data_IF_723344596886
#
_entry.id   IF_723344596886
#
_cell.length_a   1.000
_cell.length_b   1.000
_cell.length_c   1.000
_cell.angle_alpha   90.00
_cell.angle_beta   90.00
_cell.angle_gamma   90.00
#
_symmetry.space_group_name_H-M   'P 1'
#
loop_
_entity.id
_entity.type
_entity.pdbx_description
1 polymer ?
#
# COMPACT_ATOMS: atom_id res chain seq x y z
N UNK A 1 -30.00 13.07 -19.04
CA UNK A 1 -29.28 11.54 -18.53
C UNK A 1 -28.28 11.66 -19.22
N UNK A 2 -27.16 10.69 -18.56
CA UNK A 2 -26.00 10.51 -19.26
C UNK A 2 -25.56 8.99 -18.68
N UNK A 3 -24.89 8.26 -19.76
CA UNK A 3 -24.36 6.70 -19.03
C UNK A 3 -23.04 6.79 -19.04
N UNK A 4 -22.61 5.97 -17.79
CA UNK A 4 -21.60 5.33 -17.21
C UNK A 4 -21.44 4.39 -16.64
N UNK A 5 -20.13 3.57 -16.76
CA UNK A 5 -19.50 2.17 -16.47
C UNK A 5 -18.42 2.29 -15.67
N UNK A 6 -19.27 1.72 -14.44
CA UNK A 6 -18.23 1.71 -13.09
C UNK A 6 -18.05 0.27 -12.65
N UNK A 7 -16.50 0.59 -12.01
CA UNK A 7 -15.96 -1.26 -11.21
C UNK A 7 -17.02 -1.43 -10.48
N UNK A 8 -17.78 -2.73 -10.61
CA UNK A 8 -18.28 -3.39 -9.33
C UNK A 8 -18.31 -4.82 -8.74
N UNK A 9 -17.18 -4.99 -7.86
CA UNK A 9 -17.04 -6.13 -7.32
C UNK A 9 -15.53 -6.46 -8.24
N UNK A 10 -16.21 -8.26 -9.27
CA UNK A 10 -15.34 -8.54 -10.03
C UNK A 10 -16.02 -7.84 -11.28
N UNK A 11 -16.72 -7.29 -11.56
CA UNK A 11 -17.09 -6.93 -13.20
C UNK A 11 -17.63 -5.33 -13.02
N UNK A 12 -18.36 -5.03 -14.14
CA UNK A 12 -18.93 -3.71 -14.14
C UNK A 12 -20.03 -3.13 -13.74
N UNK A 13 -20.88 -1.93 -13.69
CA UNK A 13 -22.21 -1.80 -13.72
C UNK A 13 -22.42 -0.39 -14.90
N UNK A 14 -23.80 -0.61 -15.51
CA UNK A 14 -23.64 0.95 -16.10
C UNK A 14 -25.27 1.11 -15.18
N UNK A 15 -24.52 2.34 -15.24
CA UNK A 15 -25.49 3.59 -14.40
C UNK A 15 -25.85 4.50 -15.65
N UNK A 16 -27.24 4.95 -15.29
CA UNK A 16 -27.64 6.33 -15.61
C UNK A 16 -27.44 7.79 -15.03
N UNK A 17 -26.83 8.86 -14.96
CA UNK A 17 -26.52 9.80 -14.33
C UNK A 17 -26.88 11.14 -14.86
N UNK A 18 -27.53 11.83 -13.82
CA UNK A 18 -28.23 13.16 -14.06
C UNK A 18 -27.10 13.78 -14.92
N UNK A 19 -27.74 14.74 -15.82
CA UNK A 19 -26.55 15.18 -16.79
C UNK A 19 -26.20 16.61 -16.29
N UNK A 20 -26.37 16.57 -15.06
CA UNK A 20 -25.48 17.99 -14.88
C UNK A 20 -24.41 16.96 -13.79
N UNK A 21 -24.22 15.84 -14.11
CA UNK A 21 -22.75 15.46 -13.61
C UNK A 21 -21.38 15.52 -14.18
N UNK A 22 -20.61 16.15 -13.15
CA UNK A 22 -19.40 15.93 -13.67
C UNK A 22 -18.54 14.05 -13.63
N UNK A 23 -18.07 13.97 -14.68
CA UNK A 23 -17.35 12.70 -14.73
C UNK A 23 -15.47 13.16 -14.43
N UNK A 24 -15.36 13.00 -13.67
CA UNK A 24 -13.63 12.53 -13.54
C UNK A 24 -13.13 11.64 -13.49
N UNK A 25 -11.66 11.57 -13.51
CA UNK A 25 -10.67 9.93 -13.73
C UNK A 25 -11.10 9.37 -15.31
N UNK A 26 -10.50 9.72 -16.16
CA UNK A 26 -11.06 9.40 -17.76
C UNK A 26 -11.29 10.12 -18.67
N UNK A 27 -10.31 10.25 -19.61
CA UNK A 27 -11.11 10.59 -20.82
C UNK A 27 -10.11 10.77 -22.37
N UNK A 28 -10.89 9.67 -23.63
CA UNK A 28 -10.46 10.04 -24.96
C UNK A 28 -8.88 9.14 -25.02
N UNK A 29 -8.03 8.56 -24.15
CA UNK A 29 -7.07 7.82 -24.54
C UNK A 29 -7.15 6.25 -23.76
N UNK A 30 -6.64 5.29 -23.81
CA UNK A 30 -5.99 4.26 -22.71
C UNK A 30 -5.02 5.31 -21.91
N UNK A 31 -5.06 4.88 -20.69
CA UNK A 31 -3.68 4.74 -19.83
C UNK A 31 -3.75 6.86 -19.46
N UNK A 32 -4.03 6.72 -18.25
CA UNK A 32 -3.92 8.61 -17.57
C UNK A 32 -2.43 8.97 -17.68
N UNK A 33 -1.76 9.35 -16.98
CA UNK A 33 0.06 10.27 -17.16
C UNK A 33 0.75 9.25 -16.59
N UNK A 34 1.36 8.30 -18.16
CA UNK A 34 1.77 6.57 -18.05
C UNK A 34 3.49 7.47 -18.72
N UNK A 35 4.40 6.93 -17.82
CA UNK A 35 5.61 6.83 -17.78
C UNK A 35 5.44 5.64 -19.35
N UNK A 36 6.40 6.34 -20.25
CA UNK A 36 7.05 5.30 -21.39
C UNK A 36 7.54 3.66 -20.79
N UNK A 37 7.27 2.56 -21.36
CA UNK A 37 7.44 1.17 -20.83
C UNK A 37 9.26 1.25 -21.03
N UNK A 38 10.74 1.22 -20.56
CA UNK A 38 11.76 1.24 -21.10
C UNK A 38 11.74 -0.08 -22.35
N UNK A 39 12.86 0.20 -23.18
CA UNK A 39 12.23 -0.88 -24.15
C UNK A 39 13.49 -1.92 -23.64
N UNK A 40 13.98 -2.11 -22.97
CA UNK A 40 14.77 -3.13 -22.52
C UNK A 40 14.98 -3.27 -21.00
N UNK A 41 14.56 -3.78 -19.91
CA UNK A 41 14.20 -4.04 -18.70
C UNK A 41 15.19 -4.34 -17.90
N UNK A 42 16.03 -5.42 -18.45
CA UNK A 42 17.38 -5.91 -18.23
C UNK A 42 18.63 -5.00 -18.20
N UNK A 43 18.47 -3.99 -19.54
CA UNK A 43 19.44 -3.37 -19.78
C UNK A 43 19.14 -2.01 -18.94
N UNK A 44 18.11 -1.45 -18.52
CA UNK A 44 17.91 -0.69 -17.79
C UNK A 44 18.18 -0.83 -15.99
N UNK A 45 18.40 -1.72 -15.96
CA UNK A 45 18.32 -2.59 -14.10
C UNK A 45 19.91 -2.45 -14.56
N UNK A 46 20.42 -2.43 -15.14
CA UNK A 46 21.86 -2.64 -14.89
C UNK A 46 22.49 -1.36 -14.89
N UNK A 47 21.88 -0.59 -15.77
CA UNK A 47 22.51 0.98 -16.47
C UNK A 47 22.01 1.49 -15.06
N UNK A 48 20.88 1.38 -13.78
CA UNK A 48 20.92 1.74 -12.34
C UNK A 48 21.63 1.64 -12.07
N UNK A 49 22.01 0.31 -11.50
CA UNK A 49 22.93 -0.66 -10.56
C UNK A 49 24.78 0.07 -11.00
N UNK A 50 25.44 0.35 -12.46
CA UNK A 50 26.37 0.69 -13.28
C UNK A 50 26.41 2.35 -12.55
N UNK A 51 25.70 2.96 -12.68
CA UNK A 51 25.56 5.19 -12.44
C UNK A 51 24.56 4.87 -10.68
N UNK A 52 25.03 4.80 -10.04
CA UNK A 52 24.25 4.74 -8.07
C UNK A 52 24.46 6.61 -8.35
N UNK A 53 23.11 7.33 -7.57
CA UNK A 53 22.61 8.14 -7.24
C UNK A 53 23.67 8.50 -5.75
N UNK A 54 24.60 9.53 -5.65
CA UNK A 54 24.27 9.50 -3.84
C UNK A 54 25.49 8.96 -3.39
N UNK A 55 26.00 7.32 -3.88
CA UNK A 55 26.59 6.33 -3.09
C UNK A 55 27.45 5.83 -4.20
N UNK A 56 28.73 5.16 -4.34
CA UNK A 56 29.23 4.02 -4.99
C UNK A 56 28.65 2.85 -5.59
N UNK A 57 29.21 2.51 -6.14
CA UNK A 57 28.85 1.03 -7.02
C UNK A 57 28.90 -0.16 -5.84
N UNK A 58 28.16 -1.33 -5.88
CA UNK A 58 27.96 -1.93 -4.63
C UNK A 58 29.43 -2.95 -4.56
N UNK A 59 30.21 -3.07 -5.66
CA UNK A 59 31.60 -3.94 -5.71
C UNK A 59 32.22 -2.93 -4.84
N UNK A 60 32.22 -1.64 -4.87
CA UNK A 60 32.95 -0.61 -4.10
C UNK A 60 32.47 -0.63 -2.52
N UNK A 61 31.43 -0.88 -2.28
CA UNK A 61 30.47 -0.54 -0.86
C UNK A 61 31.01 -2.34 0.01
N UNK A 62 31.50 -2.91 -0.29
CA UNK A 62 31.19 -4.57 -0.08
C UNK A 62 33.29 -5.17 0.01
N UNK A 63 34.00 -5.89 0.61
CA UNK A 63 35.09 -6.01 0.95
C UNK A 63 34.86 -7.78 0.75
N UNK A 64 35.99 -8.92 0.24
CA UNK A 64 35.86 -9.76 0.96
C UNK A 64 35.21 -10.76 1.76
N UNK A 65 34.67 -11.65 1.79
CA UNK A 65 33.86 -12.00 3.59
C UNK A 65 32.97 -11.20 3.84
N UNK A 66 32.17 -10.05 2.93
CA UNK A 66 31.09 -9.65 3.54
C UNK A 66 29.86 -10.40 3.73
N UNK A 67 28.84 -9.75 4.53
CA UNK A 67 27.69 -10.52 4.43
C UNK A 67 26.48 -9.51 3.69
N UNK A 68 25.79 -9.64 3.28
CA UNK A 68 24.63 -9.24 2.27
C UNK A 68 22.87 -9.55 2.81
N UNK A 69 22.38 -8.53 3.05
CA UNK A 69 20.97 -8.60 3.02
C UNK A 69 20.42 -7.93 1.50
N UNK A 70 19.19 -8.36 1.00
CA UNK A 70 18.93 -8.29 0.02
C UNK A 70 17.65 -8.06 0.47
N UNK A 71 16.67 -7.16 0.44
CA UNK A 71 15.13 -7.05 1.10
C UNK A 71 14.50 -6.86 -0.63
N UNK A 72 13.33 -6.57 -0.77
CA UNK A 72 12.31 -6.83 -1.36
C UNK A 72 10.71 -6.63 -1.18
N UNK A 73 10.44 -5.82 -1.81
CA UNK A 73 8.85 -5.69 -1.92
C UNK A 73 7.95 -7.07 -1.84
N UNK A 74 7.28 -7.32 -1.21
CA UNK A 74 6.01 -7.87 -0.93
C UNK A 74 4.93 -8.24 -1.96
N UNK A 75 4.60 -9.02 -2.76
CA UNK A 75 3.05 -8.94 -3.38
C UNK A 75 2.07 -8.25 -3.55
N UNK A 76 2.20 -7.33 -2.25
CA UNK A 76 0.91 -6.42 -2.30
C UNK A 76 1.11 -5.18 -2.80
N UNK A 77 2.60 -5.03 -3.28
CA UNK A 77 2.96 -4.35 -4.32
C UNK A 77 2.69 -4.72 -5.89
N UNK A 78 1.61 -3.96 -6.30
CA UNK A 78 1.11 -4.28 -7.92
C UNK A 78 2.28 -4.57 -8.80
N UNK A 79 3.48 -5.01 -8.78
CA UNK A 79 4.20 -5.06 -9.77
C UNK A 79 4.80 -6.80 -10.27
N UNK A 80 3.77 -7.02 -11.36
CA UNK A 80 3.68 -8.62 -11.94
C UNK A 80 5.16 -9.11 -12.80
N UNK A 81 5.69 -7.77 -13.23
CA UNK A 81 6.86 -7.80 -14.23
C UNK A 81 8.23 -8.56 -13.21
N UNK A 82 9.21 -8.32 -14.16
CA UNK A 82 10.61 -9.07 -13.72
C UNK A 82 11.13 -8.37 -13.10
N UNK A 83 10.75 -7.06 -12.04
CA UNK A 83 11.75 -6.02 -11.87
C UNK A 83 12.79 -7.07 -10.67
N UNK A 84 11.95 -7.42 -10.14
CA UNK A 84 12.45 -7.82 -8.51
C UNK A 84 13.75 -9.20 -9.12
N UNK A 85 13.09 -9.87 -9.69
CA UNK A 85 14.24 -11.14 -10.16
C UNK A 85 15.27 -10.76 -10.95
N UNK A 86 15.10 -9.07 -11.91
CA UNK A 86 16.22 -8.74 -12.66
C UNK A 86 16.96 -7.94 -11.93
N UNK A 87 16.42 -6.92 -10.99
CA UNK A 87 17.12 -6.14 -9.89
C UNK A 87 18.14 -7.55 -8.92
N UNK A 88 17.84 -8.58 -8.70
CA UNK A 88 18.28 -9.35 -7.84
C UNK A 88 19.12 -9.72 -8.50
N UNK A 89 19.34 -10.49 -9.35
CA UNK A 89 20.43 -11.19 -10.59
C UNK A 89 21.57 -10.41 -10.48
N UNK A 90 21.07 -9.03 -10.87
CA UNK A 90 21.88 -8.16 -11.33
C UNK A 90 22.77 -8.23 -10.26
N UNK A 91 22.49 -7.72 -9.23
CA UNK A 91 23.08 -7.43 -7.83
C UNK A 91 24.03 -8.43 -7.39
N UNK A 92 23.01 -9.87 -7.18
CA UNK A 92 24.26 -11.20 -7.34
C UNK A 92 25.38 -11.12 -8.04
N UNK A 93 24.96 -11.05 -9.49
CA UNK A 93 26.62 -10.89 -10.55
C UNK A 93 27.38 -9.95 -9.79
N UNK A 94 27.35 -8.69 -9.60
CA UNK A 94 27.83 -7.50 -9.31
C UNK A 94 28.44 -7.79 -7.72
N UNK A 95 27.96 -8.58 -6.95
CA UNK A 95 28.47 -9.11 -5.35
C UNK A 95 29.31 -10.05 -6.12
N UNK A 96 28.95 -11.41 -6.61
CA UNK A 96 30.34 -12.10 -7.01
C UNK A 96 31.45 -11.69 -7.34
N UNK A 97 31.23 -10.63 -8.54
CA UNK A 97 31.96 -9.96 -9.27
C UNK A 97 33.05 -9.38 -8.27
N UNK A 98 32.72 -9.19 -7.09
CA UNK A 98 33.45 -8.62 -6.30
C UNK A 98 34.28 -9.58 -4.83
N UNK A 99 33.79 -11.25 -5.35
CA UNK A 99 34.04 -11.94 -4.29
C UNK A 99 33.05 -12.25 -3.74
N UNK A 100 32.01 -11.88 -3.49
CA UNK A 100 31.41 -12.03 -2.24
C UNK A 100 30.80 -13.27 -3.03
N UNK A 101 30.55 -14.74 -2.17
CA UNK A 101 29.82 -15.77 -2.94
C UNK A 101 28.41 -15.78 -1.68
N UNK A 102 27.32 -16.39 -2.70
CA UNK A 102 25.91 -16.76 -2.58
C UNK A 102 25.47 -17.01 -1.15
N UNK A 103 26.25 -17.51 -0.34
CA UNK A 103 26.32 -18.22 1.11
C UNK A 103 26.17 -17.15 1.60
N UNK A 104 26.45 -15.86 1.82
CA UNK A 104 26.65 -14.75 2.88
C UNK A 104 25.52 -13.89 2.07
N UNK A 105 25.10 -14.40 1.31
CA UNK A 105 23.57 -12.71 1.24
C UNK A 105 22.02 -13.68 1.63
N UNK A 106 21.49 -13.33 2.31
CA UNK A 106 20.48 -13.56 2.96
C UNK A 106 19.25 -12.74 1.69
N UNK A 107 17.77 -12.85 1.38
CA UNK A 107 16.73 -12.58 0.36
C UNK A 107 15.66 -12.55 1.40
N UNK A 108 14.99 -11.09 2.02
CA UNK A 108 13.71 -11.14 2.97
C UNK A 108 12.88 -10.15 2.07
N UNK A 109 11.89 -10.90 2.40
CA UNK A 109 10.29 -10.41 1.45
C UNK A 109 10.12 -9.79 3.23
N UNK A 110 9.53 -8.35 2.36
CA UNK A 110 9.50 -7.07 3.20
C UNK A 110 7.81 -6.89 3.33
N UNK A 111 7.13 -7.80 4.08
CA UNK A 111 5.83 -7.86 4.05
C UNK A 111 5.73 -7.10 5.75
N UNK A 112 6.29 -6.62 6.63
CA UNK A 112 6.34 -6.44 7.90
C UNK A 112 4.45 -6.57 8.82
N UNK A 113 3.61 -6.23 8.70
CA UNK A 113 2.59 -6.62 9.53
C UNK A 113 1.42 -7.31 8.05
N UNK A 114 1.96 -7.18 7.36
CA UNK A 114 1.09 -7.74 5.75
C UNK A 114 1.32 -9.68 6.31
N UNK A 115 0.55 -10.37 6.03
CA UNK A 115 0.86 -12.12 6.33
C UNK A 115 2.38 -12.71 5.35
N UNK A 116 2.78 -13.82 5.39
CA UNK A 116 3.87 -14.29 5.15
C UNK A 116 3.06 -14.93 3.75
N UNK A 117 4.06 -15.21 2.86
CA UNK A 117 3.78 -15.33 1.48
C UNK A 117 4.34 -17.47 1.46
N UNK A 118 3.84 -18.17 0.86
CA UNK A 118 3.73 -18.98 0.35
C UNK A 118 5.51 -18.83 -0.55
N UNK A 119 6.23 -20.47 -0.87
CA UNK A 119 7.19 -20.42 -1.64
C UNK A 119 6.53 -20.01 -3.47
N UNK A 120 5.31 -20.87 -3.44
CA UNK A 120 4.57 -20.63 -4.80
C UNK A 120 4.30 -19.30 -4.83
N UNK A 121 3.75 -18.62 -3.59
CA UNK A 121 3.43 -17.31 -4.28
C UNK A 121 4.76 -15.94 -4.57
N UNK A 122 5.55 -16.71 -3.14
CA UNK A 122 7.09 -15.93 -3.88
C UNK A 122 7.80 -16.03 -5.24
N UNK A 123 7.86 -17.03 -5.63
CA UNK A 123 8.12 -17.75 -7.47
C UNK A 123 7.43 -17.20 -7.81
N UNK A 124 5.96 -16.33 -8.15
CA UNK A 124 5.36 -16.01 -9.01
C UNK A 124 5.96 -14.58 -8.80
N UNK A 125 6.46 -13.77 -8.10
CA UNK A 125 7.41 -12.45 -8.34
C UNK A 125 8.61 -11.94 -8.22
N UNK A 126 9.46 -13.36 -8.32
CA UNK A 126 11.24 -13.56 -8.14
C UNK A 126 11.40 -14.42 -9.67
N UNK A 127 10.07 -15.08 -10.02
CA UNK A 127 10.60 -16.28 -10.95
C UNK A 127 10.91 -18.07 -10.06
N UNK A 128 10.93 -18.74 -10.88
CA UNK A 128 11.12 -20.15 -9.98
C UNK A 128 12.44 -20.55 -9.78
N UNK A 129 13.08 -20.10 -10.08
CA UNK A 129 14.93 -20.50 -9.46
C UNK A 129 15.32 -19.60 -8.24
N UNK A 130 15.29 -18.52 -7.90
CA UNK A 130 15.45 -18.19 -6.88
C UNK A 130 15.30 -18.67 -5.41
N UNK A 131 13.76 -19.25 -4.94
CA UNK A 131 13.15 -19.62 -4.11
C UNK A 131 14.36 -21.30 -3.67
N UNK A 132 14.59 -22.69 -4.78
CA UNK A 132 15.19 -23.55 -4.34
C UNK A 132 16.32 -23.25 -4.60
N UNK A 133 17.25 -21.67 -5.04
CA UNK A 133 18.86 -21.34 -4.83
C UNK A 133 18.93 -21.25 -3.63
N UNK A 134 18.35 -20.13 -3.22
CA UNK A 134 18.60 -19.91 -1.71
C UNK A 134 17.81 -20.64 -0.70
N UNK A 135 16.87 -21.02 -0.36
CA UNK A 135 16.00 -22.49 0.49
C UNK A 135 15.81 -21.58 1.69
N UNK A 136 16.53 -21.73 2.71
CA UNK A 136 15.93 -21.15 4.29
C UNK A 136 16.68 -19.52 4.26
N UNK A 137 17.90 -19.39 3.09
CA UNK A 137 18.04 -17.68 3.33
C UNK A 137 17.09 -16.91 2.21
N UNK A 138 16.24 -17.18 1.79
CA UNK A 138 15.26 -16.47 1.33
C UNK A 138 13.77 -16.74 2.51
N UNK A 139 13.25 -15.89 3.09
CA UNK A 139 12.28 -15.73 3.90
C UNK A 139 11.37 -14.64 3.92
N UNK A 140 9.88 -14.53 4.58
CA UNK A 140 9.40 -13.34 4.91
C UNK A 140 9.78 -12.80 6.23
N UNK A 141 9.62 -11.32 6.11
CA UNK A 141 10.10 -10.72 7.89
C UNK A 141 8.72 -11.27 8.68
N UNK A 142 9.15 -11.52 9.74
CA UNK A 142 8.21 -11.49 10.61
C UNK A 142 8.67 -10.64 11.51
N UNK A 143 7.47 -9.69 12.18
CA UNK A 143 7.58 -9.01 12.92
C UNK A 143 7.19 -9.32 14.62
N UNK A 144 7.20 -10.12 14.49
CA UNK A 144 7.01 -10.96 16.50
C UNK A 144 8.12 -11.78 16.39
N UNK A 145 9.02 -11.87 15.65
CA UNK A 145 10.47 -12.52 16.20
C UNK A 145 11.62 -11.85 17.17
N UNK A 146 11.90 -11.87 18.08
CA UNK A 146 12.45 -11.10 18.97
C UNK A 146 14.01 -11.33 18.55
N UNK A 147 14.36 -12.63 18.08
CA UNK A 147 15.58 -13.48 17.92
C UNK A 147 16.02 -12.64 16.69
N UNK A 148 15.04 -11.79 15.53
CA UNK A 148 15.76 -10.91 14.59
C UNK A 148 15.46 -9.45 14.70
N UNK A 149 15.02 -9.17 15.27
CA UNK A 149 14.37 -7.87 15.73
C UNK A 149 15.77 -6.56 16.36
N UNK A 150 15.80 -5.93 15.78
CA UNK A 150 16.64 -4.92 16.64
C UNK A 150 16.69 -3.14 16.71
N UNK A 151 16.03 -2.95 18.37
CA UNK A 151 15.23 -2.21 18.32
C UNK A 151 16.52 -0.69 18.11
N UNK A 152 16.49 0.34 17.30
CA UNK A 152 17.95 1.04 17.18
C UNK A 152 17.65 2.55 18.08
N UNK A 153 16.54 2.72 18.70
CA UNK A 153 16.37 3.44 19.58
C UNK A 153 15.39 4.91 19.40
N UNK A 154 14.80 5.83 19.67
CA UNK A 154 13.56 6.43 19.60
C UNK A 154 14.20 7.98 18.92
N UNK A 155 13.58 8.61 17.74
CA UNK A 155 14.27 9.55 17.11
C UNK A 155 13.87 11.05 17.72
N UNK A 156 14.47 12.29 17.35
CA UNK A 156 14.48 13.69 17.97
C UNK A 156 12.96 14.02 18.36
N UNK A 157 11.82 13.02 17.52
CA UNK A 157 10.59 13.69 17.75
C UNK A 157 10.10 12.83 18.21
N UNK A 158 10.83 11.42 18.93
CA UNK A 158 9.90 10.34 19.90
C UNK A 158 9.39 9.37 19.00
N UNK A 159 9.94 8.66 17.38
CA UNK A 159 9.55 8.10 16.87
C UNK A 159 10.39 6.27 17.37
N UNK A 160 10.00 5.45 17.89
CA UNK A 160 10.52 4.44 17.79
C UNK A 160 10.79 4.05 16.74
N UNK A 161 11.99 3.56 16.33
CA UNK A 161 12.68 2.22 15.02
C UNK A 161 13.04 1.37 15.58
N UNK A 162 12.31 0.29 15.26
CA UNK A 162 12.79 -1.66 15.34
C UNK A 162 12.65 -1.81 13.95
N UNK A 163 13.59 -2.70 13.43
CA UNK A 163 14.05 -3.05 12.21
C UNK A 163 14.34 -4.26 12.60
N UNK A 164 14.17 -4.92 11.20
CA UNK A 164 15.00 -6.94 11.15
C UNK A 164 16.64 -6.72 11.50
N UNK A 165 17.08 -7.21 12.15
CA UNK A 165 18.33 -7.85 12.81
C UNK A 165 19.39 -7.46 11.45
N UNK A 166 18.75 -8.18 10.49
CA UNK A 166 19.79 -8.05 9.17
C UNK A 166 20.18 -7.45 8.62
N UNK A 167 19.28 -6.17 8.72
CA UNK A 167 20.01 -4.38 8.22
C UNK A 167 20.88 -4.14 9.13
N UNK A 168 20.62 -4.36 10.66
CA UNK A 168 22.22 -4.18 11.36
C UNK A 168 23.25 -5.02 10.95
N UNK A 169 23.49 -6.46 10.91
CA UNK A 169 24.25 -7.09 11.28
C UNK A 169 24.70 -7.52 9.73
N UNK A 170 24.43 -7.04 8.72
CA UNK A 170 24.77 -6.97 7.47
C UNK A 170 25.65 -6.36 6.85
N UNK A 171 26.63 -6.20 6.14
CA UNK A 171 27.89 -5.07 5.93
C UNK A 171 27.27 -4.44 4.66
N UNK A 172 26.26 -4.78 3.75
CA UNK A 172 25.80 -4.11 2.84
C UNK A 172 24.31 -4.69 3.02
N UNK A 173 23.34 -3.80 3.25
CA UNK A 173 21.86 -3.53 3.36
C UNK A 173 20.89 -3.38 1.83
N UNK A 174 20.63 -3.79 0.78
CA UNK A 174 20.36 -3.51 -0.21
C UNK A 174 18.91 -3.64 -0.11
N UNK A 175 17.81 -2.62 -0.97
CA UNK A 175 16.35 -3.02 -0.90
C UNK A 175 15.79 -3.34 -2.15
N UNK A 176 15.37 -3.18 -2.51
CA UNK A 176 14.51 -3.65 -3.83
C UNK A 176 13.26 -3.43 -3.86
N UNK A 177 13.25 -1.61 -4.04
CA UNK A 177 11.30 -1.46 -4.58
C UNK A 177 11.14 -1.86 -6.22
N UNK A 178 10.09 -2.63 -6.13
CA UNK A 178 9.27 -3.33 -7.58
C UNK A 178 8.13 -2.25 -8.14
N UNK A 179 7.96 -1.26 -7.14
CA UNK A 179 7.07 0.28 -7.70
C UNK A 179 6.93 1.11 -6.51
N UNK A 180 7.16 2.41 -6.60
CA UNK A 180 6.18 3.54 -5.99
C UNK A 180 5.16 3.58 -6.19
N UNK A 181 3.91 3.65 -5.40
CA UNK A 181 2.61 3.64 -5.69
C UNK A 181 1.95 5.01 -5.19
N UNK A 182 1.93 6.26 -5.99
CA UNK A 182 1.43 7.59 -5.80
C UNK A 182 3.10 8.17 -4.24
N UNK A 183 2.23 8.78 -3.37
CA UNK A 183 3.50 9.13 -2.82
C UNK A 183 3.42 7.82 -1.28
N UNK A 184 2.48 7.24 -1.12
CA UNK A 184 2.78 5.82 -0.35
C UNK A 184 3.79 5.01 -0.25
N UNK A 185 4.31 4.34 -1.57
CA UNK A 185 5.47 4.16 -0.97
C UNK A 185 7.48 4.80 -1.39
N UNK A 186 7.94 4.07 -1.40
CA UNK A 186 9.49 4.49 -1.83
C UNK A 186 10.07 4.81 -0.50
N UNK A 187 11.28 5.44 -1.18
CA UNK A 187 12.25 5.95 -0.03
C UNK A 187 11.92 5.47 1.39
N UNK A 188 12.34 5.44 2.71
CA UNK A 188 12.80 5.09 3.84
C UNK A 188 11.51 3.87 4.18
N UNK A 189 10.41 4.02 3.48
CA UNK A 189 9.55 3.19 3.98
C UNK A 189 10.12 1.44 4.13
N UNK A 190 10.53 1.40 2.98
CA UNK A 190 10.98 0.40 2.78
C UNK A 190 11.89 -0.61 3.92
N UNK A 191 12.68 0.25 4.68
CA UNK A 191 13.46 -0.27 5.87
C UNK A 191 12.48 -0.03 7.19
N UNK A 192 11.77 1.09 6.93
CA UNK A 192 11.24 1.92 8.52
C UNK A 192 9.60 1.35 8.66
N UNK A 193 9.33 0.37 7.42
CA UNK A 193 7.99 0.17 7.29
C UNK A 193 8.42 -1.48 6.91
N UNK A 194 8.46 -1.77 6.03
CA UNK A 194 8.77 -3.16 5.14
C UNK A 194 9.42 -4.25 6.13
N UNK A 195 10.78 -3.73 6.68
CA UNK A 195 11.13 -4.57 7.46
C UNK A 195 11.37 -4.18 9.01
N UNK A 196 9.88 -4.23 9.67
CA UNK A 196 10.02 -2.86 10.72
C UNK A 196 8.49 -4.01 11.43
N UNK A 197 8.27 -3.39 12.89
CA UNK A 197 7.25 -4.13 13.92
C UNK A 197 6.39 -3.42 13.94
N UNK A 198 5.42 -3.23 14.82
CA UNK A 198 4.03 -2.29 15.64
C UNK A 198 4.49 -1.39 15.48
N UNK A 199 5.94 -1.58 16.76
CA UNK A 199 6.35 -0.32 17.04
C UNK A 199 6.56 0.73 16.54
N UNK A 200 7.62 0.40 15.67
CA UNK A 200 8.16 1.16 14.11
C UNK A 200 6.95 1.87 13.35
N UNK A 201 5.51 1.10 13.11
CA UNK A 201 4.88 1.26 11.89
C UNK A 201 3.85 2.13 12.56
N UNK A 202 3.56 2.12 13.92
CA UNK A 202 2.36 3.18 14.62
C UNK A 202 2.78 3.95 14.84
N UNK A 203 4.12 5.05 14.58
CA UNK A 203 3.83 6.74 14.26
C UNK A 203 3.54 7.25 12.98
N UNK A 204 3.25 6.10 11.68
CA UNK A 204 2.92 6.42 10.71
C UNK A 204 1.60 6.31 10.44
N UNK A 205 1.32 4.98 10.90
CA UNK A 205 -0.40 4.24 10.90
C UNK A 205 -1.16 4.37 11.76
N UNK A 206 -1.53 5.92 12.03
CA UNK A 206 -2.70 6.56 12.56
C UNK A 206 -3.46 7.16 11.77
N UNK A 207 -4.83 7.09 11.88
CA UNK A 207 -6.34 7.81 11.10
C UNK A 207 -5.54 9.18 10.19
N UNK A 208 -4.16 9.61 10.66
CA UNK A 208 -3.86 11.34 10.19
C UNK A 208 -2.64 10.91 9.64
N UNK A 209 -2.50 9.88 9.70
CA UNK A 209 -0.33 9.47 9.47
C UNK A 209 -0.51 9.22 7.67
N UNK A 210 -1.21 8.29 7.59
CA UNK A 210 -1.05 7.55 6.00
C UNK A 210 -1.95 8.17 4.87
N UNK A 211 -0.60 8.86 3.88
CA UNK A 211 -0.95 9.67 2.88
C UNK A 211 -0.49 8.75 1.18
N UNK A 212 -1.66 9.34 0.77
CA UNK A 212 -0.80 9.18 -0.90
C UNK A 212 -0.12 10.49 -1.47
N UNK A 213 -0.28 11.58 -0.75
CA UNK A 213 0.20 12.70 -1.56
C UNK A 213 1.72 12.85 -1.78
N UNK A 214 1.89 13.20 -2.82
CA UNK A 214 3.26 12.87 -3.43
C UNK A 214 4.23 14.60 -3.02
N UNK A 215 3.32 15.54 -2.83
CA UNK A 215 3.72 16.47 -2.16
C UNK A 215 3.44 16.57 -0.89
N UNK A 216 4.61 17.45 0.23
CA UNK A 216 3.71 17.88 1.51
C UNK A 216 3.67 17.02 2.88
N UNK A 217 4.12 15.77 1.98
CA UNK A 217 3.42 14.27 2.80
C UNK A 217 4.21 14.41 4.70
N UNK A 218 3.27 14.46 5.40
CA UNK A 218 3.71 13.99 6.84
C UNK A 218 4.35 12.34 7.16
N UNK A 219 3.77 11.70 6.61
CA UNK A 219 4.54 10.36 5.74
C UNK A 219 6.03 9.92 5.88
N UNK A 220 6.15 10.84 4.46
CA UNK A 220 7.75 11.44 4.37
C UNK A 220 8.56 11.87 5.78
N UNK A 221 8.11 13.06 6.15
CA UNK A 221 9.01 13.72 6.98
C UNK A 221 9.30 12.92 8.04
N UNK A 222 8.47 11.82 8.88
CA UNK A 222 8.15 10.85 9.76
C UNK A 222 9.24 9.70 9.38
N UNK A 223 9.51 9.25 8.06
CA UNK A 223 9.81 8.06 7.34
C UNK A 223 11.35 8.51 7.22
N UNK A 224 11.95 9.94 6.74
CA UNK A 224 12.94 10.44 6.56
C UNK A 224 13.80 10.94 7.98
N UNK A 225 12.66 11.39 9.02
CA UNK A 225 13.85 11.34 10.61
C UNK A 225 13.97 9.88 11.04
N UNK A 226 13.16 8.97 10.64
CA UNK A 226 13.56 7.37 11.00
C UNK A 226 14.45 6.91 10.62
N UNK A 227 15.03 6.96 9.22
CA UNK A 227 15.69 6.81 8.28
C UNK A 227 16.92 7.41 8.95
N UNK A 228 17.07 8.63 9.00
CA UNK A 228 18.10 9.05 9.55
C UNK A 228 18.78 8.94 10.67
N UNK A 229 17.88 8.30 11.86
CA UNK A 229 18.54 7.59 12.78
C UNK A 229 19.25 6.51 12.47
N UNK A 230 18.21 5.60 11.10
CA UNK A 230 18.49 4.04 10.99
C UNK A 230 20.75 4.87 10.15
N UNK A 231 20.63 5.73 9.06
CA UNK A 231 21.52 5.86 8.52
C UNK A 231 22.79 6.24 9.93
N UNK A 232 22.53 6.84 10.79
CA UNK A 232 23.65 7.46 12.03
C UNK A 232 24.02 6.04 13.08
N UNK A 233 22.82 4.83 12.54
CA UNK A 233 23.57 4.31 13.53
C UNK A 233 24.52 3.02 12.82
N UNK A 234 23.78 3.08 11.56
CA UNK A 234 24.56 1.93 10.29
C UNK A 234 25.47 2.82 9.54
N UNK A 235 25.99 3.65 9.43
CA UNK A 235 27.02 4.24 8.72
C UNK A 235 26.78 4.70 7.30
N UNK A 236 25.63 4.81 6.73
CA UNK A 236 25.23 4.66 5.37
C UNK A 236 25.35 3.10 4.37
N UNK A 237 25.23 2.21 4.77
CA UNK A 237 25.24 0.88 4.83
C UNK A 237 24.18 0.46 4.00
N UNK A 238 23.29 1.23 3.59
CA UNK A 238 21.81 0.86 3.21
C UNK A 238 21.94 1.55 1.39
N UNK A 239 21.89 0.61 0.44
CA UNK A 239 21.72 0.88 -0.74
C UNK A 239 20.30 0.61 -1.06
N UNK A 240 19.39 1.15 -2.34
CA UNK A 240 18.37 1.05 -2.58
C UNK A 240 18.22 1.21 -4.10
N UNK A 241 17.23 0.11 -4.83
CA UNK A 241 16.75 0.02 -6.24
C UNK A 241 15.65 0.44 -5.76
N UNK A 242 15.20 1.42 -6.51
CA UNK A 242 13.68 2.58 -6.61
C UNK A 242 13.15 2.57 -8.05
N UNK A 243 11.79 2.08 -8.25
CA UNK A 243 11.29 2.07 -9.36
C UNK A 243 10.36 2.61 -9.50
N UNK A 244 9.80 3.25 -10.80
CA UNK A 244 8.61 3.48 -11.13
C UNK A 244 8.25 2.65 -12.26
N UNK A 245 6.72 1.73 -12.25
CA UNK A 245 6.25 1.05 -13.12
C UNK A 245 5.92 2.21 -14.33
N UNK A 246 5.69 2.09 -15.61
CA UNK A 246 4.91 2.57 -16.55
C UNK A 246 3.53 1.43 -16.70
N UNK A 247 3.16 0.50 -16.16
CA UNK A 247 2.47 -0.51 -15.78
C UNK A 247 2.63 -1.48 -15.02
N UNK A 248 1.97 -2.38 -14.49
CA UNK A 248 2.32 -3.42 -13.56
C UNK A 248 2.82 -4.45 -14.11
N UNK A 249 3.78 -4.84 -15.67
CA UNK A 249 4.45 -5.66 -16.21
C UNK A 249 5.47 -4.90 -16.34
N UNK A 250 5.90 -3.87 -16.38
CA UNK A 250 7.02 -2.96 -17.14
C UNK A 250 7.15 -1.52 -16.48
N UNK A 251 8.77 -1.69 -16.19
CA UNK A 251 9.33 -0.39 -15.82
C UNK A 251 9.42 0.79 -16.46
N UNK A 252 9.02 1.90 -16.01
CA UNK A 252 8.87 3.34 -16.48
C UNK A 252 10.68 3.78 -16.21
N UNK A 253 10.58 3.51 -14.89
CA UNK A 253 11.78 4.60 -14.19
C UNK A 253 12.31 3.64 -13.35
N UNK A 254 13.83 3.35 -13.44
CA UNK A 254 15.00 2.67 -12.66
C UNK A 254 15.56 3.64 -12.00
N UNK A 255 15.91 3.47 -10.86
CA UNK A 255 17.35 4.23 -10.23
C UNK A 255 17.90 3.50 -9.11
N UNK A 256 19.06 3.56 -9.10
CA UNK A 256 19.93 2.84 -7.53
C UNK A 256 20.61 3.65 -7.06
N UNK A 257 21.02 3.29 -6.01
CA UNK A 257 22.04 4.07 -4.60
C UNK A 257 21.74 4.60 -3.21
N UNK A 258 21.79 5.80 -3.30
CA UNK A 258 21.43 6.00 -1.81
C UNK A 258 19.93 6.34 -1.82
N UNK A 259 19.22 6.20 -0.42
CA UNK A 259 17.92 6.38 -0.52
C UNK A 259 17.38 7.48 -0.52
N UNK A 260 17.92 8.67 -0.28
CA UNK A 260 17.27 9.66 0.13
C UNK A 260 17.16 10.49 -1.84
N UNK A 261 18.61 10.24 -2.30
CA UNK A 261 18.70 10.37 -3.79
C UNK A 261 17.71 9.79 -4.74
N UNK A 262 17.77 8.78 -4.54
CA UNK A 262 16.69 7.60 -5.25
C UNK A 262 15.18 8.17 -4.98
N UNK A 263 15.13 8.55 -3.86
CA UNK A 263 13.63 8.93 -3.40
C UNK A 263 13.15 9.88 -4.09
N UNK A 264 14.16 11.33 -4.20
CA UNK A 264 14.11 12.60 -4.18
C UNK A 264 13.78 12.56 -6.29
N UNK A 265 14.75 11.65 -6.68
CA UNK A 265 14.59 11.16 -8.38
C UNK A 265 13.00 11.31 -8.73
N UNK A 266 12.63 9.90 -7.83
CA UNK A 266 11.16 9.09 -8.05
C UNK A 266 10.20 10.20 -8.05
N UNK A 267 10.16 11.29 -6.96
CA UNK A 267 9.34 12.08 -6.22
C UNK A 267 9.34 13.63 -7.54
N UNK A 268 10.47 13.58 -7.96
CA UNK A 268 10.28 14.94 -9.10
C UNK A 268 9.53 14.11 -9.84
N UNK A 269 9.51 13.00 -10.63
CA UNK A 269 9.16 12.02 -11.99
C UNK A 269 7.60 12.13 -11.51
N UNK A 270 7.22 11.37 -10.13
CA UNK A 270 5.27 11.33 -9.52
C UNK A 270 5.16 12.86 -9.65
N UNK A 271 6.12 13.80 -9.40
CA UNK A 271 5.07 15.10 -8.80
C UNK A 271 4.94 16.06 -9.85
N UNK A 272 5.46 15.64 -11.28
CA UNK A 272 5.31 16.20 -12.81
C UNK A 272 4.26 15.30 -13.48
N UNK A 273 3.79 14.00 -13.24
CA UNK A 273 2.66 13.39 -13.64
C UNK A 273 1.22 13.46 -12.71
N UNK A 274 1.16 13.34 -11.72
CA UNK A 274 0.47 13.33 -10.76
C UNK A 274 -0.39 14.80 -9.96
N UNK A 275 -1.47 15.35 -11.20
CA UNK A 275 -1.96 16.43 -10.95
C UNK A 275 -3.01 16.27 -9.28
N UNK A 276 -2.77 17.17 -8.46
CA UNK A 276 -4.08 16.65 -7.23
C UNK A 276 -5.65 16.48 -7.85
N UNK A 277 -5.70 15.50 -7.06
CA UNK A 277 -7.36 15.45 -7.06
C UNK A 277 -8.28 16.33 -7.20
N UNK A 278 -8.24 17.71 -6.35
CA UNK A 278 -8.82 18.77 -5.88
C UNK A 278 -8.66 19.63 -7.56
N UNK A 279 -8.21 19.17 -8.47
CA UNK A 279 -8.11 20.27 -9.15
C UNK A 279 -8.73 19.24 -10.50
N UNK A 280 -9.21 18.34 -10.51
CA UNK A 280 -10.05 17.44 -11.36
C UNK A 280 -11.29 17.82 -11.73
N UNK A 281 -11.96 18.31 -10.55
CA UNK A 281 -13.36 18.65 -10.74
C UNK A 281 -13.56 19.95 -9.46
N UNK A 282 -14.44 20.66 -9.69
CA UNK A 282 -15.43 21.86 -8.51
C UNK A 282 -16.02 20.66 -7.72
N UNK A 283 -15.91 21.05 -6.27
CA UNK A 283 -16.30 20.32 -4.94
C UNK A 283 -17.65 19.92 -5.13
N UNK A 284 -18.01 19.36 -4.94
CA UNK A 284 -19.95 18.32 -5.14
C UNK A 284 -20.31 18.45 -4.38
N UNK A 285 -21.63 18.11 -4.00
CA UNK A 285 -22.91 17.58 -2.86
C UNK A 285 -22.66 16.07 -3.11
N UNK A 286 -22.48 15.56 -3.90
CA UNK A 286 -22.65 14.11 -4.18
C UNK A 286 -20.99 13.45 -4.43
N UNK A 287 -20.58 12.83 -4.29
CA UNK A 287 -19.07 11.71 -4.92
C UNK A 287 -19.94 10.41 -5.17
N UNK A 288 -19.60 9.70 -6.49
CA UNK A 288 -20.09 8.96 -7.15
C UNK A 288 -18.68 7.80 -7.44
N UNK A 289 -18.34 6.42 -6.97
CA UNK A 289 -17.26 6.01 -7.60
C UNK A 289 -17.86 4.28 -7.68
N UNK A 290 -17.30 3.43 -7.85
CA UNK A 290 -17.25 1.70 -7.97
C UNK A 290 -16.36 1.27 -7.49
N UNK A 291 -16.82 0.78 -6.18
CA UNK A 291 -15.24 -0.24 -5.64
C UNK A 291 -15.41 -1.70 -6.23
N UNK A 292 -14.03 -1.73 -6.64
CA UNK A 292 -13.25 -3.73 -7.10
C UNK A 292 -13.56 -4.31 -6.19
N UNK A 293 -13.52 -5.50 -6.45
CA UNK A 293 -13.03 -6.76 -5.57
C UNK A 293 -11.86 -6.82 -5.44
N UNK A 294 -11.28 -6.02 -5.39
CA UNK A 294 -9.77 -5.53 -4.90
C UNK A 294 -9.11 -4.80 -3.84
N UNK A 295 -8.22 -4.99 -3.05
CA UNK A 295 -7.09 -4.24 -2.28
C UNK A 295 -6.02 -5.14 -2.37
N UNK A 296 -4.95 -4.56 -2.06
CA UNK A 296 -3.38 -4.96 -1.64
C UNK A 296 -3.60 -5.69 -0.44
N UNK A 297 -4.37 -5.59 0.63
CA UNK A 297 -4.53 -6.53 1.71
C UNK A 297 -5.47 -7.66 1.14
N UNK A 298 -5.55 -7.67 0.31
CA UNK A 298 -5.99 -9.39 -0.26
C UNK A 298 -5.65 -9.87 -1.51
N UNK A 299 -4.10 -9.93 -1.41
CA UNK A 299 -3.41 -10.07 -2.42
C UNK A 299 -3.27 -11.91 -1.98
N UNK A 300 -3.90 -12.32 -3.22
CA UNK A 300 -3.82 -14.24 -3.06
C UNK A 300 -4.90 -14.26 -1.98
N UNK A 301 -6.05 -13.36 -1.32
CA UNK A 301 -6.99 -13.62 -0.41
C UNK A 301 -8.24 -13.14 -0.80
N UNK A 302 -9.24 -13.51 -0.54
CA UNK A 302 -10.43 -12.97 -0.41
C UNK A 302 -10.83 -11.88 0.00
N UNK A 303 -11.73 -11.12 -0.74
CA UNK A 303 -11.90 -9.72 -0.06
C UNK A 303 -13.06 -10.19 1.37
N UNK A 304 -13.62 -9.27 1.78
CA UNK A 304 -14.11 -9.35 2.85
C UNK A 304 -14.94 -7.71 3.10
N UNK A 305 -15.92 -7.81 3.73
CA UNK A 305 -16.73 -6.41 4.13
C UNK A 305 -15.99 -5.02 4.83
N UNK A 306 -15.58 -5.37 5.51
CA UNK A 306 -14.15 -4.60 6.21
C UNK A 306 -13.23 -3.89 4.74
N UNK A 307 -12.69 -4.74 4.63
CA UNK A 307 -11.66 -4.63 3.11
C UNK A 307 -12.27 -3.26 2.16
N UNK A 308 -13.65 -3.83 1.76
CA UNK A 308 -14.92 -3.49 0.77
C UNK A 308 -15.48 -2.33 0.85
N UNK A 309 -15.66 -2.11 2.29
CA UNK A 309 -16.36 -0.71 2.69
C UNK A 309 -15.61 0.30 3.35
N UNK A 310 -14.71 0.05 3.86
CA UNK A 310 -13.89 0.41 5.07
C UNK A 310 -12.28 0.66 3.96
N UNK A 311 -11.69 -0.15 3.78
CA UNK A 311 -10.45 0.06 3.90
C UNK A 311 -9.99 0.45 2.42
N UNK A 312 -11.16 0.05 1.19
CA UNK A 312 -10.94 0.36 -0.31
C UNK A 312 -12.07 1.29 -0.42
N UNK A 313 -13.22 1.55 -0.20
CA UNK A 313 -14.26 1.91 -0.13
C UNK A 313 -13.98 3.47 0.82
N UNK A 314 -13.72 3.68 1.77
CA UNK A 314 -13.23 5.10 2.01
C UNK A 314 -11.68 5.60 2.07
N UNK A 315 -10.84 4.25 2.13
CA UNK A 315 -9.59 4.75 1.99
C UNK A 315 -8.69 4.64 0.69
N UNK A 316 -8.40 3.82 0.13
CA UNK A 316 -7.85 4.17 -1.38
C UNK A 316 -8.82 4.47 -2.16
N UNK A 317 -9.84 4.43 -2.42
CA UNK A 317 -10.47 5.09 -2.97
C UNK A 317 -10.90 6.78 -2.80
N UNK A 318 -11.59 6.67 -1.20
CA UNK A 318 -11.85 7.37 -0.36
C UNK A 318 -11.50 9.07 -0.27
N UNK A 319 -10.10 9.13 -0.60
CA UNK A 319 -9.25 10.26 -1.01
C UNK A 319 -9.78 11.12 -2.28
N UNK A 320 -10.69 10.60 -2.76
CA UNK A 320 -11.60 12.00 -3.56
C UNK A 320 -13.01 12.15 -2.69
N UNK A 321 -13.42 11.76 -1.61
CA UNK A 321 -14.45 12.17 -0.91
C UNK A 321 -13.55 13.49 -0.10
N UNK A 322 -12.83 13.57 0.40
CA UNK A 322 -12.13 15.48 0.67
C UNK A 322 -11.78 16.08 -0.31
N UNK A 323 -11.52 15.05 -1.53
CA UNK A 323 -10.84 16.36 -2.55
C UNK A 323 -11.92 17.29 -3.36
N UNK A 324 -13.15 16.34 -3.59
CA UNK A 324 -14.12 16.88 -4.65
C UNK A 324 -15.46 16.69 -3.71
N UNK A 325 -15.52 16.56 -2.63
CA UNK A 325 -16.82 16.41 -2.04
C UNK A 325 -16.76 17.63 -1.03
N UNK A 326 -18.00 18.01 -0.96
CA UNK A 326 -18.18 19.58 -0.04
C UNK A 326 -18.45 19.07 1.39
N UNK A 327 -17.80 19.80 2.30
CA UNK A 327 -18.62 19.23 3.80
C UNK A 327 -19.64 19.06 4.13
N UNK A 328 -19.88 17.64 4.31
CA UNK A 328 -21.21 17.18 4.53
C UNK A 328 -22.16 16.13 3.24
N UNK A 329 -20.34 16.58 2.41
CA UNK A 329 -21.27 15.51 1.00
C UNK A 329 -22.10 13.94 1.06
N UNK A 330 -23.08 13.71 0.31
CA UNK A 330 -23.11 12.12 0.02
C UNK A 330 -22.53 11.19 -0.48
N UNK A 331 -21.60 10.46 -0.17
CA UNK A 331 -20.59 9.67 -0.96
C UNK A 331 -21.95 8.32 -1.28
N UNK A 332 -21.65 8.05 -2.64
CA UNK A 332 -22.14 6.66 -3.84
C UNK A 332 -20.78 6.00 -3.89
N UNK A 333 -20.87 4.52 -3.16
CA UNK A 333 -20.01 3.40 -3.50
C UNK A 333 -21.38 2.34 -4.19
N UNK A 334 -20.42 1.84 -5.30
CA UNK A 334 -21.26 0.91 -6.25
C UNK A 334 -20.78 -0.24 -5.86
N UNK A 335 -21.03 -1.49 -5.64
CA UNK A 335 -20.45 -2.83 -5.12
C UNK A 335 -21.39 -3.72 -4.73
N UNK A 336 -20.80 -5.32 -5.12
CA UNK A 336 -22.15 -6.08 -4.78
C UNK A 336 -21.44 -6.57 -2.87
N UNK A 337 -20.66 -5.83 -2.43
CA UNK A 337 -20.06 -6.47 -1.06
C UNK A 337 -20.51 -7.67 -0.36
N UNK A 338 -19.91 -8.85 -1.09
CA UNK A 338 -20.91 -10.21 -0.07
C UNK A 338 -20.16 -10.15 1.07
N UNK A 339 -20.79 -10.99 1.77
CA UNK A 339 -20.62 -11.17 3.39
C UNK A 339 -19.87 -12.49 3.56
N UNK A 340 -18.46 -12.16 2.59
CA UNK A 340 -17.44 -13.39 3.06
C UNK A 340 -15.93 -12.79 3.84
N UNK A 341 -15.84 -13.94 4.31
CA UNK A 341 -14.89 -13.75 5.21
C UNK A 341 -13.38 -14.70 4.78
N UNK A 342 -12.32 -14.22 4.33
CA UNK A 342 -11.09 -15.35 4.85
C UNK A 342 -10.54 -15.86 5.78
N UNK A 343 -11.18 -16.17 6.60
CA UNK A 343 -10.49 -16.79 8.65
C UNK A 343 -9.50 -17.39 8.21
N UNK A 344 -8.55 -18.13 6.85
CA UNK A 344 -7.70 -18.78 6.67
C UNK A 344 -6.26 -17.20 6.70
N UNK A 345 -6.55 -16.07 5.96
CA UNK A 345 -5.90 -14.80 5.98
C UNK A 345 -6.07 -14.07 6.77
N UNK A 346 -7.06 -13.80 6.82
CA UNK A 346 -7.75 -12.23 7.57
C UNK A 346 -8.32 -12.93 8.83
N UNK A 347 -8.36 -13.50 10.38
CA UNK A 347 -9.25 -14.14 11.18
C UNK A 347 -9.23 -12.88 11.95
N UNK A 348 -8.64 -12.06 12.21
CA UNK A 348 -9.00 -10.57 12.96
C UNK A 348 -9.79 -9.65 12.62
N UNK A 349 -9.78 -9.88 11.18
CA UNK A 349 -11.11 -8.56 10.42
C UNK A 349 -12.34 -9.35 10.89
N UNK A 350 -12.89 -10.77 10.78
CA UNK A 350 -13.88 -10.83 10.94
C UNK A 350 -13.96 -10.62 12.24
N UNK A 351 -13.50 -10.96 13.19
CA UNK A 351 -13.91 -10.16 14.73
C UNK A 351 -13.67 -9.00 15.11
N UNK A 352 -13.07 -7.82 14.04
CA UNK A 352 -13.03 -6.51 14.79
C UNK A 352 -14.80 -6.36 14.32
N UNK A 353 -14.59 -6.67 12.88
CA UNK A 353 -16.42 -6.25 12.54
C UNK A 353 -17.73 -6.63 13.30
N UNK A 354 -17.63 -7.72 13.69
CA UNK A 354 -18.77 -8.76 14.66
C UNK A 354 -18.70 -7.26 15.93
N UNK A 355 -17.18 -7.23 16.60
CA UNK A 355 -17.03 -6.99 18.16
C UNK A 355 -17.03 -5.38 18.34
N UNK A 356 -15.71 -5.16 17.18
CA UNK A 356 -15.63 -3.21 17.45
C UNK A 356 -16.70 -2.79 16.28
N UNK A 357 -16.76 -2.73 15.26
CA UNK A 357 -18.13 -2.12 14.62
C UNK A 357 -19.03 -2.09 14.52
N UNK A 358 -19.63 -2.92 15.43
CA UNK A 358 -21.09 -3.43 15.88
C UNK A 358 -21.09 -2.41 17.09
N UNK A 359 -20.32 -1.71 17.75
CA UNK A 359 -20.32 -0.74 19.09
C UNK A 359 -20.08 0.68 18.71
N UNK A 360 -18.92 0.67 17.93
CA UNK A 360 -18.63 1.83 17.48
C UNK A 360 -17.84 2.25 15.92
N UNK A 361 -17.65 3.46 15.37
CA UNK A 361 -17.08 4.00 14.17
C UNK A 361 -16.15 5.04 14.30
N UNK A 362 -15.71 5.29 15.38
CA UNK A 362 -14.42 6.20 15.37
C UNK A 362 -13.59 6.06 15.90
N UNK A 363 -12.19 5.56 14.69
CA UNK A 363 -11.07 5.61 14.36
C UNK A 363 -9.99 5.31 15.51
N UNK A 364 -10.12 6.84 16.12
CA UNK A 364 -8.95 7.19 17.41
C UNK A 364 -9.94 6.67 18.25
N UNK A 365 -11.29 6.25 18.86
CA UNK A 365 -11.08 5.50 20.12
C UNK A 365 -11.04 4.08 19.62
N UNK A 366 -11.93 3.73 18.35
CA UNK A 366 -10.98 2.19 18.09
C UNK A 366 -9.77 2.10 18.50
N UNK A 367 -8.83 2.79 18.15
CA UNK A 367 -7.12 2.64 18.13
C UNK A 367 -7.22 2.59 19.72
N UNK A 368 -7.31 3.92 20.06
CA UNK A 368 -6.41 3.59 21.19
C UNK A 368 -7.86 2.79 22.50
N UNK A 369 -8.99 2.02 22.53
CA UNK A 369 -9.42 1.14 22.87
C UNK A 369 -9.31 -0.39 22.92
N UNK A 370 -8.70 -0.59 21.59
CA UNK A 370 -8.27 -2.13 20.66
C UNK A 370 -7.20 -2.33 20.40
N UNK A 371 -6.07 -0.67 20.02
CA UNK A 371 -4.99 -1.25 19.26
C UNK A 371 -3.95 -2.05 19.83
N UNK A 372 -3.93 -2.11 21.37
CA UNK A 372 -3.03 -2.73 22.28
C UNK A 372 -2.95 -4.36 22.56
N UNK A 373 -4.81 -4.21 22.68
CA UNK A 373 -4.87 -5.67 22.52
C UNK A 373 -4.73 -6.51 21.48
N UNK A 374 -5.68 -5.56 20.11
CA UNK A 374 -4.92 -6.81 18.79
C UNK A 374 -3.21 -6.84 18.36
N UNK A 375 -2.46 -5.77 18.83
CA UNK A 375 -0.91 -5.74 19.07
C UNK A 375 -0.53 -6.63 19.55
N UNK A 376 -1.32 -7.47 20.52
CA UNK A 376 -0.79 -8.53 21.65
C UNK A 376 -1.30 -9.57 21.54
N UNK A 377 -2.10 -10.12 20.73
CA UNK A 377 -3.43 -10.51 20.67
C UNK A 377 -2.74 -12.10 20.55
N UNK A 378 -2.19 -13.05 21.42
CA UNK A 378 -1.45 -14.24 20.96
C UNK A 378 -2.12 -15.51 20.06
N UNK A 379 -3.54 -15.83 20.08
CA UNK A 379 -3.97 -16.53 19.04
C UNK A 379 -3.82 -16.12 17.58
N UNK A 380 -3.99 -14.81 17.26
CA UNK A 380 -4.16 -14.11 16.05
C UNK A 380 -2.64 -14.04 15.71
N UNK A 381 -1.70 -13.36 16.82
CA UNK A 381 -0.15 -13.40 16.37
C UNK A 381 0.39 -14.84 16.18
N UNK A 382 -0.25 -16.08 16.63
CA UNK A 382 0.34 -17.83 16.14
C UNK A 382 0.18 -17.65 14.88
N UNK A 383 -0.94 -17.34 14.38
CA UNK A 383 -1.61 -17.35 13.12
C UNK A 383 -0.77 -16.63 12.03
N UNK A 384 -0.45 -15.54 12.32
CA UNK A 384 0.72 -14.41 11.42
C UNK A 384 2.40 -15.51 11.20
N UNK A 385 2.97 -15.71 12.71
CA UNK A 385 3.79 -16.23 12.73
C UNK A 385 4.07 -17.62 11.90
N UNK A 386 3.10 -18.13 12.46
CA UNK A 386 3.31 -19.45 11.75
C UNK A 386 2.42 -19.93 11.05
N UNK A 387 1.45 -19.22 10.38
CA UNK A 387 0.37 -19.31 9.53
C UNK A 387 1.03 -18.28 8.12
N UNK A 388 -0.19 -18.20 7.43
CA UNK A 388 -0.44 -17.29 6.55
C UNK A 388 -1.38 -15.77 6.49
N UNK A 389 -1.34 -15.63 8.08
CA UNK A 389 -2.79 -14.55 8.71
C UNK A 389 -2.00 -13.14 8.59
N UNK A 390 -2.64 -12.27 8.33
CA UNK A 390 -2.16 -10.71 8.25
C UNK A 390 -2.39 -10.61 10.16
N UNK A 391 -1.06 -9.90 10.46
CA UNK A 391 -0.49 -9.27 11.91
C UNK A 391 -2.40 -8.68 12.56
N UNK A 392 -2.51 -9.42 13.57
CA UNK A 392 -3.93 -8.88 14.18
C UNK A 392 -4.26 -6.77 13.97
N UNK A 393 -3.12 -6.79 14.61
CA UNK A 393 -3.37 -4.99 14.81
C UNK A 393 -3.93 -4.42 13.18
N UNK A 394 -3.09 -5.28 11.73
CA UNK A 394 -3.76 -5.31 10.84
C UNK A 394 -5.67 -4.69 10.63
N UNK A 395 -6.12 -5.43 11.35
CA UNK A 395 -7.48 -5.33 11.31
C UNK A 395 -8.04 -4.01 11.66
N UNK A 396 -7.80 -3.43 13.19
CA UNK A 396 -7.70 -2.32 13.51
C UNK A 396 -7.48 -1.17 12.64
N UNK A 397 -6.03 -1.11 12.12
CA UNK A 397 -5.95 -0.20 10.95
C UNK A 397 -6.54 0.04 9.78
N UNK A 398 -7.35 -1.27 9.44
CA UNK A 398 -8.48 -1.00 8.40
C UNK A 398 -9.75 -0.45 8.98
N UNK A 399 -9.82 0.18 10.34
CA UNK A 399 -10.58 0.81 10.58
C UNK A 399 -10.50 1.67 9.90
N UNK A 400 -9.25 3.00 10.23
CA UNK A 400 -8.59 4.25 9.74
C UNK A 400 -9.58 5.11 9.44
N UNK A 401 -9.48 4.22 8.09
CA UNK A 401 -10.71 5.32 6.83
C UNK A 401 -12.03 5.67 7.31
N UNK A 402 -12.29 5.43 8.27
CA UNK A 402 -13.85 5.81 8.99
C UNK A 402 -13.77 7.12 9.18
N UNK A 403 -12.38 7.57 9.71
CA UNK A 403 -12.29 8.99 9.85
C UNK A 403 -12.72 9.82 8.96
N UNK A 404 -12.78 9.21 7.80
CA UNK A 404 -13.33 10.73 6.55
C UNK A 404 -15.25 10.36 6.77
N UNK A 405 -15.23 9.95 7.64
CA UNK A 405 -17.33 10.03 8.39
C UNK A 405 -16.77 11.59 8.47
N UNK A 406 -15.87 11.68 9.38
CA UNK A 406 -15.98 13.38 9.58
C UNK A 406 -16.36 14.86 8.34
N UNK A 407 -16.26 14.38 7.40
CA UNK A 407 -16.11 15.21 6.06
C UNK A 407 -17.59 14.40 5.39
N UNK A 408 -18.03 13.37 4.95
CA UNK A 408 -18.97 12.80 4.38
C UNK A 408 -20.61 12.91 5.51
N UNK A 409 -20.89 13.19 4.73
CA UNK A 409 -22.48 13.16 5.84
C UNK A 409 -23.40 12.08 6.05
N UNK A 410 -23.49 11.69 4.66
CA UNK A 410 -23.49 10.65 4.38
C UNK A 410 -23.67 9.09 3.21
N UNK A 411 -23.28 7.80 3.72
CA UNK A 411 -22.76 6.68 2.75
C UNK A 411 -23.77 5.88 2.57
N UNK A 412 -24.11 5.78 1.27
CA UNK A 412 -24.69 5.18 0.68
C UNK A 412 -24.23 3.38 -0.31
N UNK A 413 -24.71 2.49 -0.17
CA UNK A 413 -24.24 1.15 -0.85
C UNK A 413 -24.96 0.54 -2.20
N UNK A 414 -24.80 1.40 -3.13
CA UNK A 414 -25.79 0.62 -4.18
C UNK A 414 -25.31 -0.57 -4.84
N UNK A 415 -26.38 -1.45 -4.60
CA UNK A 415 -26.25 -2.97 -5.25
C UNK A 415 -25.64 -3.94 -3.92
N UNK A 416 -25.34 -3.89 -3.24
CA UNK A 416 -25.20 -4.64 -2.29
C UNK A 416 -26.07 -6.07 -2.14
N UNK A 417 -25.37 -7.11 -1.98
CA UNK A 417 -26.02 -8.42 -2.01
C UNK A 417 -26.88 -8.50 -0.90
N UNK A 418 -26.29 -8.26 0.20
CA UNK A 418 -26.96 -8.42 1.58
C UNK A 418 -27.31 -7.08 2.19
N UNK A 419 -28.06 -6.19 1.75
CA UNK A 419 -28.39 -4.87 3.05
C UNK A 419 -28.04 -4.78 3.96
N UNK A 420 -27.69 -6.13 4.92
CA UNK A 420 -27.31 -6.00 6.43
C UNK A 420 -25.60 -5.30 6.44
N UNK A 421 -25.43 -5.87 5.65
CA UNK A 421 -23.66 -5.98 5.64
C UNK A 421 -23.33 -3.96 5.39
N UNK A 422 -23.81 -3.39 4.57
CA UNK A 422 -23.82 -1.95 4.40
C UNK A 422 -24.61 -1.05 5.66
N UNK A 423 -25.45 -1.77 6.41
CA UNK A 423 -26.09 -1.34 7.55
C UNK A 423 -25.17 -1.45 8.92
N UNK A 424 -24.26 -2.56 8.91
CA UNK A 424 -23.68 -2.83 10.35
C UNK A 424 -22.39 -1.89 10.66
N UNK A 425 -22.09 -0.99 9.22
CA UNK A 425 -21.31 0.05 10.11
C UNK A 425 -22.09 1.24 9.34
N UNK A 426 -23.43 1.35 9.29
CA UNK A 426 -24.23 2.24 9.63
C UNK A 426 -24.29 3.37 8.17
N UNK A 427 -24.17 2.63 7.26
CA UNK A 427 -24.36 2.98 5.84
C UNK A 427 -25.81 2.80 5.36
N UNK A 428 -26.38 3.15 4.40
CA UNK A 428 -27.63 2.83 3.49
C UNK A 428 -27.46 2.37 2.32
N UNK A 429 -27.77 0.79 2.16
CA UNK A 429 -28.19 0.29 0.96
C UNK A 429 -29.06 0.55 -0.11
N UNK A 430 -28.83 1.01 -0.81
CA UNK A 430 -29.54 0.88 -2.10
C UNK A 430 -29.88 0.00 -3.50
N UNK A 431 -30.45 -0.60 -4.08
CA UNK A 431 -30.96 -1.16 -4.94
C UNK A 431 -29.97 -0.77 -5.86
N UNK A 432 -29.88 0.14 -6.57
CA UNK A 432 -29.07 0.61 -7.89
C UNK A 432 -28.40 2.27 -7.36
N UNK A 433 -27.42 2.68 -8.21
CA UNK A 433 -26.76 4.36 -8.09
C UNK A 433 -27.67 5.02 -8.05
N UNK A 434 -28.61 4.70 -9.54
CA UNK A 434 -29.92 5.51 -9.52
C UNK A 434 -30.41 6.24 -8.79
N UNK A 435 -31.23 5.05 -7.24
CA UNK A 435 -31.73 5.19 -6.06
C UNK A 435 -31.00 5.88 -5.39
N UNK A 436 -29.51 5.50 -5.38
CA UNK A 436 -28.78 6.34 -4.05
C UNK A 436 -28.87 8.36 -4.54
N UNK A 437 -28.68 8.25 -5.88
CA UNK A 437 -29.09 9.82 -6.27
C UNK A 437 -29.94 10.52 -5.94
N UNK A 438 -31.28 9.45 -5.77
CA UNK A 438 -32.64 9.88 -5.89
C UNK A 438 -32.51 10.45 -4.17
N UNK A 439 -32.13 9.68 -3.32
CA UNK A 439 -31.85 9.42 -1.89
C UNK A 439 -31.12 10.84 -1.61
N UNK A 440 -29.59 10.86 -2.29
CA UNK A 440 -28.98 12.21 -2.29
C UNK A 440 -29.57 13.17 -2.77
N UNK A 441 -30.36 12.99 -3.47
CA UNK A 441 -30.99 14.71 -4.20
C UNK A 441 -32.03 15.06 -2.83
N UNK A 442 -32.92 14.02 -2.15
CA UNK A 442 -33.43 14.33 -0.73
C UNK A 442 -32.90 15.11 0.04
N UNK A 443 -31.66 14.50 0.14
CA UNK A 443 -30.72 15.66 1.03
C UNK A 443 -30.48 16.89 0.52
N UNK A 444 -29.71 17.04 -0.49
CA UNK A 444 -28.75 18.01 -1.02
C UNK A 444 -29.45 19.03 -1.83
N UNK A 445 -30.76 18.67 -2.35
CA UNK A 445 -32.25 19.09 -3.39
C UNK A 445 -32.00 18.72 -4.74
N UNK A 446 -32.62 18.87 -5.29
CA UNK A 446 -32.80 18.07 -7.02
C UNK A 446 -31.56 18.47 -7.55
N UNK A 447 -31.37 19.87 -7.75
CA UNK A 447 -29.83 20.59 -8.48
C UNK A 447 -29.24 20.60 -8.32
N UNK A 448 -28.21 19.48 -6.63
CA UNK A 448 -27.31 19.36 -6.21
C UNK A 448 -25.82 18.95 -7.38
N UNK A 449 -24.99 19.34 -6.91
CA UNK A 449 -23.62 18.89 -8.06
C UNK A 449 -23.69 17.39 -7.37
N UNK A 450 -22.68 17.01 -8.36
CA UNK A 450 -22.45 15.73 -8.89
C UNK A 450 -21.41 15.68 -8.99
N UNK A 451 -20.58 14.52 -8.66
CA UNK A 451 -18.85 14.11 -9.05
C UNK A 451 -19.44 12.49 -9.03
N UNK A 452 -18.78 12.30 -10.58
CA UNK A 452 -18.36 10.71 -10.75
C UNK A 452 -17.13 10.32 -10.91
N UNK A 453 -16.60 9.40 -9.81
CA UNK A 453 -15.01 9.15 -10.58
C UNK A 453 -15.25 7.91 -11.45
N UNK A 454 -14.81 7.63 -12.73
CA UNK A 454 -14.77 6.75 -13.36
C UNK A 454 -13.51 5.94 -13.62
N UNK A 455 -12.47 6.39 -12.81
CA UNK A 455 -11.36 5.56 -12.85
C UNK A 455 -10.51 5.94 -11.93
N UNK A 456 -9.92 5.79 -10.94
CA UNK A 456 -9.00 6.20 -9.77
C UNK A 456 -7.70 6.35 -10.20
N UNK A 457 -6.79 7.36 -10.29
CA UNK A 457 -5.46 7.39 -10.30
C UNK A 457 -4.64 6.51 -9.86
N UNK A 458 -3.69 5.74 -10.42
CA UNK A 458 -2.57 5.06 -9.83
C UNK A 458 -3.36 3.43 -9.02
N UNK A 459 -4.81 2.83 -9.60
CA UNK A 459 -5.21 1.95 -9.24
C UNK A 459 -4.94 0.83 -10.90
#
# INVERSE_FOLDING_TARGET
>A
MMEATLLFGDSTVNVNLPGRTQVVGGDGAPRGPRLDPVTDQEAAVRQALARPLGLPRIRELVRPGAHVLIAFDDPTVPSFGPVRRLAIEAILKELGEAGIPEENVNLVCANALHRKWTSTELASILGPDLGPRFGQRLACHDAEDPDNLTYLGTTASGYDVEVHRLVVDSDLAIYVNAGCHLGFSGGWKSICIGLSTWRSIRWTHTPEGMSMSVRENRMHRVLDEMGALVESRLGQRVFKVETLLANPATIGRIWAGGVAETRAAALEVQTSLYKPRRSEAEPADVVIYGVPAWSPYATFARMNPLLTLVSSGLGYLGGYIEALGKPGCSVIMATPCPDDWDLEHHPAHADVWQRVLSQMRDPYEISDRFGDEYAAHAGFIERYRFGVAYHPIHAILATHPLKRLKHAGRVFVAGAVDPAVPRHVGFTPTASVEEAITEAERIHGRDCSIVCIRQFAGL
#
